data_IF_312441476517
#
_entry.id   IF_312441476517
#
_cell.length_a   1.000
_cell.length_b   1.000
_cell.length_c   1.000
_cell.angle_alpha   90.00
_cell.angle_beta   90.00
_cell.angle_gamma   90.00
#
_symmetry.space_group_name_H-M   'P 1'
#
loop_
_entity.id
_entity.type
_entity.pdbx_description
1 polymer ?
#
# COMPACT_ATOMS: atom_id res chain seq x y z
N UNK A 1 18.31 29.52 -30.34
CA UNK A 1 19.52 29.48 -29.79
C UNK A 1 19.29 30.57 -28.65
N UNK A 2 19.12 29.27 -27.71
CA UNK A 2 19.02 30.30 -26.17
C UNK A 2 18.59 28.45 -25.24
N UNK A 3 18.79 27.30 -25.81
CA UNK A 3 19.03 26.15 -24.78
C UNK A 3 20.43 25.37 -24.82
N UNK A 4 21.61 26.10 -25.21
CA UNK A 4 23.37 25.08 -25.03
C UNK A 4 23.74 25.70 -23.70
N UNK A 5 23.07 26.97 -22.65
CA UNK A 5 23.71 27.23 -21.64
C UNK A 5 23.25 26.88 -20.18
N UNK A 6 22.84 25.75 -20.14
CA UNK A 6 22.18 25.31 -19.11
C UNK A 6 22.66 23.53 -19.22
N UNK A 7 23.42 23.14 -19.82
CA UNK A 7 24.15 21.84 -20.09
C UNK A 7 25.30 21.74 -19.29
N UNK A 8 26.14 23.15 -19.11
CA UNK A 8 27.43 23.47 -18.92
C UNK A 8 27.79 23.42 -17.55
N UNK A 9 26.57 23.81 -16.55
CA UNK A 9 26.58 24.19 -15.09
C UNK A 9 26.51 22.72 -14.58
N UNK A 10 26.13 21.58 -15.35
CA UNK A 10 25.89 20.29 -14.46
C UNK A 10 27.05 19.34 -13.74
N UNK A 11 28.32 20.14 -14.91
CA UNK A 11 29.74 19.21 -14.47
C UNK A 11 30.47 19.91 -13.89
N UNK A 12 30.59 20.30 -12.78
CA UNK A 12 31.24 21.12 -12.31
C UNK A 12 31.87 20.59 -10.71
N UNK A 13 30.55 20.04 -9.94
CA UNK A 13 30.58 19.63 -8.37
C UNK A 13 30.55 18.44 -8.12
N UNK A 14 31.70 17.94 -8.93
CA UNK A 14 32.02 16.05 -8.99
C UNK A 14 33.35 16.03 -8.35
N UNK A 15 34.18 16.91 -8.06
CA UNK A 15 35.00 16.73 -7.69
C UNK A 15 35.36 17.45 -6.60
N UNK A 16 36.19 16.88 -5.34
CA UNK A 16 36.63 17.52 -4.19
C UNK A 16 35.29 17.17 -2.70
N UNK A 17 35.56 15.83 -2.20
CA UNK A 17 36.33 15.90 -0.57
C UNK A 17 36.62 14.58 -0.89
N UNK A 18 38.30 14.44 -0.92
CA UNK A 18 39.00 12.90 -0.52
C UNK A 18 39.32 12.96 0.41
N UNK A 19 39.83 12.11 1.46
CA UNK A 19 39.84 11.36 2.58
C UNK A 19 40.75 12.43 3.28
N UNK A 20 40.55 12.36 4.56
CA UNK A 20 41.32 12.28 6.30
C UNK A 20 41.21 11.45 7.07
N UNK A 21 42.51 10.37 6.40
CA UNK A 21 43.11 9.57 7.85
C UNK A 21 43.75 10.14 9.28
N UNK A 22 43.27 9.99 10.01
CA UNK A 22 43.74 10.42 11.59
C UNK A 22 44.00 8.84 12.20
N UNK A 23 45.17 8.60 12.45
CA UNK A 23 45.34 7.09 13.37
C UNK A 23 46.14 8.00 14.86
N UNK A 24 45.72 7.33 15.79
CA UNK A 24 46.72 6.80 17.04
C UNK A 24 45.98 7.22 18.22
N UNK A 25 45.84 6.56 19.45
CA UNK A 25 46.27 6.23 21.04
C UNK A 25 44.47 6.45 21.17
N UNK A 26 44.33 5.61 22.03
CA UNK A 26 44.14 5.14 23.23
C UNK A 26 44.34 5.37 24.44
N UNK A 27 43.18 5.14 25.08
CA UNK A 27 43.16 5.42 26.72
C UNK A 27 42.15 4.10 26.81
N UNK A 28 42.57 3.47 27.68
CA UNK A 28 41.66 2.59 28.56
C UNK A 28 41.12 3.65 29.84
N UNK A 29 39.48 3.26 29.80
CA UNK A 29 39.26 3.64 31.00
C UNK A 29 37.71 2.65 31.12
N UNK A 30 38.29 1.22 31.85
CA UNK A 30 37.98 0.56 32.48
C UNK A 30 36.52 0.50 33.78
N UNK A 31 35.44 0.01 33.32
CA UNK A 31 34.99 -0.60 34.20
C UNK A 31 33.72 0.29 34.95
N UNK A 32 33.65 1.73 34.70
CA UNK A 32 32.61 2.13 35.59
C UNK A 32 31.25 2.67 34.51
N UNK A 33 31.79 2.22 33.17
CA UNK A 33 30.24 2.54 32.30
C UNK A 33 29.36 1.25 32.12
N UNK A 34 29.89 0.00 32.68
CA UNK A 34 29.20 -1.09 33.00
C UNK A 34 28.11 -0.82 34.30
N UNK A 35 28.41 -0.41 35.35
CA UNK A 35 27.60 -0.36 36.26
C UNK A 35 26.41 0.57 36.21
N UNK A 36 26.15 1.77 35.21
CA UNK A 36 25.21 2.53 35.54
C UNK A 36 24.19 1.78 34.53
N UNK A 37 24.40 1.09 33.13
CA UNK A 37 23.37 0.79 32.46
C UNK A 37 22.28 -0.44 32.57
N UNK A 38 22.42 -0.88 34.15
CA UNK A 38 22.17 -2.34 34.71
C UNK A 38 20.63 -1.29 35.77
N UNK A 39 20.70 0.10 35.91
CA UNK A 39 19.16 0.54 37.12
C UNK A 39 18.81 2.03 35.51
N UNK A 40 18.88 1.50 34.14
CA UNK A 40 17.92 2.10 33.38
C UNK A 40 16.78 0.81 33.15
N UNK A 41 16.04 0.43 33.33
CA UNK A 41 14.79 -0.39 32.96
C UNK A 41 14.67 -0.52 31.22
N UNK A 42 15.46 -1.83 30.31
CA UNK A 42 16.06 -2.05 29.23
C UNK A 42 14.29 -1.47 28.88
N UNK A 43 14.43 -0.81 27.49
CA UNK A 43 13.05 -0.73 27.43
C UNK A 43 12.12 -1.31 26.94
N UNK A 44 10.74 -1.93 27.24
CA UNK A 44 9.83 -3.18 27.27
C UNK A 44 10.21 -3.54 25.69
N UNK A 45 11.15 -4.31 25.40
CA UNK A 45 11.39 -5.47 24.38
C UNK A 45 10.48 -5.67 23.71
N UNK A 46 9.45 -5.60 22.67
CA UNK A 46 8.23 -5.52 22.16
C UNK A 46 9.04 -5.90 20.73
N UNK A 47 8.51 -8.08 21.21
CA UNK A 47 8.72 -8.79 20.14
C UNK A 47 7.76 -9.20 18.79
N UNK A 48 7.36 -7.29 18.35
CA UNK A 48 6.40 -7.74 17.31
C UNK A 48 6.94 -7.28 15.99
N UNK A 49 6.45 -8.46 15.21
CA UNK A 49 6.61 -8.06 13.75
C UNK A 49 5.89 -7.12 13.06
N UNK A 50 6.28 -5.88 12.69
CA UNK A 50 5.56 -4.88 11.59
C UNK A 50 5.07 -5.21 10.54
N UNK A 51 5.73 -5.69 9.46
CA UNK A 51 5.52 -6.99 8.23
C UNK A 51 4.37 -7.49 8.64
N UNK A 52 4.43 -8.50 9.75
CA UNK A 52 3.62 -9.20 9.75
C UNK A 52 2.21 -8.88 10.16
N UNK A 53 1.91 -7.90 10.92
CA UNK A 53 1.29 -6.84 11.75
C UNK A 53 0.51 -6.03 10.52
N UNK A 54 1.02 -5.52 9.42
CA UNK A 54 0.58 -4.44 8.23
C UNK A 54 -0.04 -5.73 7.93
N UNK A 55 0.39 -6.92 7.62
CA UNK A 55 -0.35 -7.92 6.58
C UNK A 55 -1.63 -8.19 7.29
N UNK A 56 -1.65 -8.38 8.15
CA UNK A 56 -2.70 -9.09 9.38
C UNK A 56 -3.82 -7.94 9.43
N UNK A 57 -3.30 -6.94 9.41
CA UNK A 57 -4.35 -5.28 8.93
C UNK A 57 -5.01 -4.97 7.51
N UNK A 58 -3.87 -5.27 6.62
CA UNK A 58 -4.88 -5.40 5.55
C UNK A 58 -5.69 -6.42 5.42
N UNK A 59 -5.56 -7.71 5.49
CA UNK A 59 -6.43 -8.53 5.57
C UNK A 59 -7.86 -8.19 6.10
N UNK A 60 -7.84 -8.11 7.71
CA UNK A 60 -8.66 -7.55 8.27
C UNK A 60 -9.75 -6.56 7.35
N UNK A 61 -9.29 -5.20 7.37
CA UNK A 61 -9.88 -4.51 6.34
C UNK A 61 -10.25 -4.86 4.55
N UNK A 62 -9.60 -5.38 3.89
CA UNK A 62 -9.60 -6.12 2.64
C UNK A 62 -11.15 -6.58 2.83
N UNK A 63 -11.17 -7.95 3.63
CA UNK A 63 -12.04 -9.14 4.08
C UNK A 63 -12.89 -8.76 4.87
N UNK A 64 -12.55 -8.33 6.21
CA UNK A 64 -13.53 -8.48 7.42
C UNK A 64 -14.38 -7.26 7.73
N UNK A 65 -13.78 -5.91 7.51
CA UNK A 65 -14.58 -4.78 7.87
C UNK A 65 -15.14 -4.23 6.81
N UNK A 66 -15.63 -4.52 5.86
CA UNK A 66 -16.60 -4.17 5.10
C UNK A 66 -18.40 -5.24 4.76
N UNK A 67 -17.72 -6.36 5.53
CA UNK A 67 -18.93 -6.97 6.29
C UNK A 67 -19.22 -6.58 7.92
N UNK A 68 -18.50 -6.08 8.30
CA UNK A 68 -18.59 -5.70 9.64
C UNK A 68 -19.34 -4.39 9.60
N UNK A 69 -19.21 -3.10 8.76
CA UNK A 69 -19.75 -2.25 8.23
C UNK A 69 -21.23 -2.36 8.01
N UNK A 70 -21.14 -3.18 6.79
CA UNK A 70 -22.43 -3.64 6.44
C UNK A 70 -23.25 -4.42 7.34
N UNK A 71 -23.20 -4.96 8.20
CA UNK A 71 -24.00 -5.51 9.40
C UNK A 71 -24.03 -4.42 10.54
N UNK A 72 -23.43 -3.31 10.44
CA UNK A 72 -23.28 -1.99 11.40
C UNK A 72 -23.07 -2.35 13.04
N UNK A 73 -21.95 -3.48 12.97
CA UNK A 73 -21.39 -4.58 14.53
C UNK A 73 -20.03 -3.71 14.76
N UNK A 74 -20.85 -3.28 15.69
CA UNK A 74 -19.25 -2.65 17.10
C UNK A 74 -18.38 -3.71 17.41
N UNK A 75 -17.01 -3.91 16.69
CA UNK A 75 -16.29 -4.61 17.37
C UNK A 75 -15.72 -4.22 19.10
N UNK A 76 -15.73 -5.56 20.38
CA UNK A 76 -15.70 -4.90 21.18
C UNK A 76 -14.03 -4.48 21.55
N UNK A 77 -13.90 -3.68 22.26
CA UNK A 77 -12.46 -3.04 22.84
C UNK A 77 -11.95 -4.16 23.35
N UNK A 78 -12.76 -5.32 24.02
CA UNK A 78 -11.91 -6.50 24.27
C UNK A 78 -11.17 -7.25 23.64
N UNK A 79 -11.74 -7.14 22.01
CA UNK A 79 -11.46 -8.02 20.77
C UNK A 79 -9.75 -7.50 20.79
N UNK A 80 -9.05 -8.42 20.07
CA UNK A 80 -7.57 -8.77 19.37
C UNK A 80 -7.84 -8.07 18.22
N UNK A 81 -8.74 -8.25 17.23
CA UNK A 81 -9.03 -7.71 15.78
C UNK A 81 -9.80 -5.88 16.08
N UNK A 82 -10.24 -5.59 17.14
CA UNK A 82 -10.42 -4.06 17.31
C UNK A 82 -9.04 -3.40 16.89
N UNK A 83 -9.89 -1.93 15.91
CA UNK A 83 -8.67 -0.98 14.99
C UNK A 83 -7.93 -0.39 16.24
N UNK A 84 -8.33 0.38 17.35
CA UNK A 84 -7.83 1.02 18.81
C UNK A 84 -6.55 -0.18 19.26
N UNK A 85 -7.08 -1.40 19.00
CA UNK A 85 -5.87 -2.56 19.75
C UNK A 85 -4.94 -2.90 18.94
N UNK A 86 -4.26 -2.35 17.41
CA UNK A 86 -3.51 -2.54 17.34
C UNK A 86 -2.10 -1.71 17.37
N UNK A 87 -0.91 -2.14 18.13
CA UNK A 87 0.01 -1.79 18.40
C UNK A 87 0.79 -0.47 17.80
N UNK A 88 0.73 -0.79 16.06
CA UNK A 88 1.55 -0.16 15.09
C UNK A 88 0.04 0.93 13.95
N UNK A 89 -0.76 0.77 15.07
CA UNK A 89 -1.98 1.40 14.36
C UNK A 89 -1.36 3.01 13.92
N UNK A 90 -1.21 3.54 15.14
CA UNK A 90 -0.88 4.94 15.42
C UNK A 90 0.31 5.31 14.11
N UNK A 91 1.25 4.97 14.18
CA UNK A 91 2.30 4.90 13.40
C UNK A 91 2.05 4.76 11.71
N UNK A 92 1.34 3.93 11.59
CA UNK A 92 0.94 3.55 9.90
C UNK A 92 -0.20 4.32 9.67
N UNK A 93 -1.12 5.07 10.30
CA UNK A 93 -1.60 6.42 10.18
C UNK A 93 -1.14 7.57 9.90
N UNK A 94 0.31 7.75 10.91
CA UNK A 94 1.28 8.94 10.39
C UNK A 94 2.24 8.65 9.14
N UNK A 95 1.94 7.80 8.22
CA UNK A 95 2.34 7.38 6.82
C UNK A 95 1.99 8.23 6.08
N UNK A 96 2.99 9.44 6.01
CA UNK A 96 2.45 10.48 4.30
C UNK A 96 3.26 9.77 3.43
N UNK A 97 2.14 9.57 2.25
CA UNK A 97 2.85 9.62 1.15
C UNK A 97 2.45 11.03 0.32
N UNK A 98 3.90 11.30 -0.10
CA UNK A 98 4.16 12.32 -0.74
C UNK A 98 3.97 12.33 -2.12
N UNK A 99 4.47 11.92 -2.62
CA UNK A 99 5.01 11.13 -4.17
C UNK A 99 4.79 9.78 -4.42
N UNK A 100 4.91 9.09 -5.57
CA UNK A 100 5.14 7.71 -6.06
C UNK A 100 6.40 7.21 -5.30
N UNK A 101 7.63 7.77 -4.68
CA UNK A 101 8.61 7.01 -4.33
C UNK A 101 9.28 8.23 -3.22
N UNK A 102 8.23 9.11 -2.64
CA UNK A 102 8.88 10.24 -1.45
C UNK A 102 7.42 9.41 -0.06
N UNK A 103 8.22 9.30 0.87
CA UNK A 103 7.17 8.79 2.07
C UNK A 103 7.97 9.96 3.36
N UNK A 104 6.79 10.78 4.04
CA UNK A 104 6.99 11.25 5.05
C UNK A 104 6.71 10.84 6.26
N UNK A 105 7.23 11.46 7.72
CA UNK A 105 7.01 10.63 8.80
C UNK A 105 6.04 11.68 9.10
N UNK A 106 4.82 11.58 9.85
CA UNK A 106 4.07 12.44 10.47
C UNK A 106 4.15 13.26 11.61
N UNK A 107 4.94 12.54 12.02
CA UNK A 107 5.90 13.20 13.40
C UNK A 107 6.36 14.69 13.17
N UNK A 108 7.32 13.95 12.47
CA UNK A 108 8.61 14.69 12.51
C UNK A 108 8.81 15.63 11.17
N UNK A 109 8.01 15.05 10.03
CA UNK A 109 8.07 15.37 8.76
C UNK A 109 9.33 14.79 7.85
N UNK A 110 10.27 14.92 8.55
CA UNK A 110 11.48 13.57 7.56
C UNK A 110 10.79 12.94 6.83
N UNK A 111 11.43 13.24 5.70
CA UNK A 111 11.18 12.59 3.90
C UNK A 111 12.16 11.24 3.96
N UNK A 112 11.82 10.18 2.89
CA UNK A 112 12.23 9.22 3.06
C UNK A 112 12.18 8.37 1.48
N UNK A 113 12.66 7.94 0.80
CA UNK A 113 12.67 7.22 -0.61
C UNK A 113 11.94 6.16 -0.93
N UNK A 114 11.85 5.12 0.40
CA UNK A 114 10.97 3.91 0.14
C UNK A 114 10.12 3.99 1.78
N UNK A 115 9.08 2.90 2.08
CA UNK A 115 8.17 3.03 3.13
C UNK A 115 9.10 2.32 3.82
N UNK A 116 9.53 1.10 3.58
CA UNK A 116 11.11 0.37 4.52
C UNK A 116 12.00 1.41 5.31
N UNK A 117 12.33 2.31 5.08
CA UNK A 117 13.25 3.59 5.60
C UNK A 117 12.43 4.23 6.68
N UNK A 118 11.22 4.43 6.34
CA UNK A 118 10.22 5.03 7.01
C UNK A 118 9.90 4.08 8.55
N UNK A 119 10.13 2.62 7.83
CA UNK A 119 9.20 2.20 8.91
C UNK A 119 10.94 2.02 9.95
N UNK A 120 11.79 1.73 9.52
CA UNK A 120 13.05 1.61 10.40
C UNK A 120 12.94 3.10 11.01
N UNK A 121 13.08 4.23 10.35
CA UNK A 121 12.91 5.38 11.31
C UNK A 121 11.95 5.45 12.43
N UNK A 122 10.79 5.10 12.24
CA UNK A 122 10.04 4.48 13.66
C UNK A 122 10.45 4.18 14.59
N UNK A 123 10.91 2.77 14.22
CA UNK A 123 11.46 1.75 15.44
C UNK A 123 12.54 2.20 15.81
N UNK A 124 13.36 3.26 15.12
CA UNK A 124 14.33 3.96 15.95
C UNK A 124 14.45 4.92 17.01
N UNK A 125 13.63 5.86 16.36
CA UNK A 125 12.89 7.50 16.65
C UNK A 125 11.84 7.71 17.65
N UNK A 126 10.77 7.16 17.05
CA UNK A 126 9.46 6.94 17.25
C UNK A 126 8.92 6.02 18.07
N UNK A 127 9.76 5.22 18.77
CA UNK A 127 9.22 3.84 19.23
C UNK A 127 8.86 4.14 20.54
N UNK A 128 8.84 5.13 21.34
CA UNK A 128 8.47 5.65 22.73
C UNK A 128 7.10 6.45 22.61
N UNK A 129 6.56 5.81 21.46
CA UNK A 129 5.31 6.47 20.93
C UNK A 129 4.04 5.46 21.02
N UNK A 130 4.82 4.39 21.31
CA UNK A 130 4.06 2.74 21.42
C UNK A 130 3.56 2.56 22.66
N UNK A 131 2.08 2.80 22.58
CA UNK A 131 1.11 2.17 23.87
C UNK A 131 1.53 0.52 24.06
N UNK A 132 2.60 0.16 24.47
CA UNK A 132 3.06 -1.28 24.75
C UNK A 132 1.93 -1.84 25.61
N UNK A 133 1.53 -1.15 27.20
CA UNK A 133 0.51 -1.40 27.96
C UNK A 133 -1.16 -1.72 27.75
N UNK A 134 -1.68 -1.24 26.48
CA UNK A 134 -2.93 -1.48 26.35
C UNK A 134 -3.53 -2.17 24.62
N UNK A 135 -2.29 -1.73 24.01
CA UNK A 135 -2.05 -2.20 22.65
C UNK A 135 -1.85 -3.85 22.65
N UNK A 136 -2.09 -4.13 21.83
CA UNK A 136 -1.73 -6.09 21.41
C UNK A 136 -1.06 -5.96 19.68
N UNK A 137 0.13 -6.57 19.89
CA UNK A 137 0.30 -7.44 18.80
C UNK A 137 -0.30 -8.30 17.74
N UNK A 138 -0.86 -7.62 16.61
CA UNK A 138 -1.44 -8.38 15.53
C UNK A 138 -0.92 -8.69 14.74
N UNK A 139 0.44 -9.34 14.84
CA UNK A 139 1.48 -10.22 14.27
C UNK A 139 1.15 -11.81 15.09
N UNK A 140 0.41 -11.76 16.14
CA UNK A 140 0.15 -13.04 17.14
C UNK A 140 -1.08 -13.65 16.04
N UNK A 141 -1.98 -12.91 15.65
CA UNK A 141 -3.31 -13.50 14.96
C UNK A 141 -3.09 -13.72 13.39
N UNK A 142 -1.49 -13.59 13.34
CA UNK A 142 -1.65 -13.96 11.44
C UNK A 142 -1.71 -15.31 11.12
N UNK A 143 -1.48 -16.57 12.54
CA UNK A 143 -1.56 -18.10 12.28
C UNK A 143 -2.75 -18.20 11.69
N UNK A 144 -3.55 -17.00 12.70
CA UNK A 144 -5.35 -17.86 12.33
C UNK A 144 -5.91 -16.46 10.90
N UNK A 145 -5.33 -15.81 10.71
CA UNK A 145 -5.36 -14.98 9.56
C UNK A 145 -4.64 -15.45 8.30
N UNK A 146 -3.72 -16.22 7.94
CA UNK A 146 -2.79 -16.74 6.93
C UNK A 146 -2.73 -15.44 6.58
N UNK A 147 -1.56 -14.94 7.07
CA UNK A 147 -0.84 -13.66 6.64
C UNK A 147 -0.39 -13.69 6.02
N UNK A 148 0.84 -15.27 5.76
CA UNK A 148 1.87 -15.46 4.81
C UNK A 148 1.03 -15.18 3.18
N UNK A 149 0.06 -15.44 3.12
CA UNK A 149 -0.49 -14.85 1.55
C UNK A 149 -0.47 -13.99 1.41
N UNK A 150 -0.78 -12.97 1.84
CA UNK A 150 -0.37 -11.31 1.94
C UNK A 150 1.07 -10.67 1.67
N UNK A 151 1.97 -11.66 2.33
CA UNK A 151 3.18 -11.15 2.49
C UNK A 151 4.33 -11.86 1.53
N UNK A 152 3.67 -13.06 0.88
CA UNK A 152 4.61 -13.40 -0.45
C UNK A 152 4.24 -13.18 -1.82
N UNK A 153 4.82 -12.72 -2.12
CA UNK A 153 5.04 -12.03 -3.92
C UNK A 153 4.95 -13.11 -4.76
N UNK A 154 5.57 -14.23 -4.09
CA UNK A 154 5.98 -15.86 -4.65
C UNK A 154 4.88 -16.62 -3.99
N UNK A 155 4.06 -17.43 -4.78
CA UNK A 155 3.24 -18.34 -4.46
C UNK A 155 3.95 -19.36 -3.53
N UNK A 156 4.07 -19.78 -2.35
CA UNK A 156 4.61 -20.65 -1.49
C UNK A 156 4.89 -21.93 -2.45
N UNK A 157 6.23 -22.47 -2.26
CA UNK A 157 6.61 -23.73 -2.53
C UNK A 157 5.39 -24.57 -1.89
N UNK A 158 5.09 -25.57 -2.70
CA UNK A 158 4.36 -26.55 -2.09
C UNK A 158 4.52 -26.96 -0.87
N UNK A 159 4.86 -26.64 0.90
CA UNK A 159 5.26 -27.19 1.76
C UNK A 159 3.98 -28.50 1.95
N UNK A 160 4.82 -28.84 2.62
CA UNK A 160 3.97 -30.09 3.52
C UNK A 160 3.38 -29.99 4.47
N UNK A 161 1.74 -29.90 4.56
CA UNK A 161 1.15 -29.05 5.35
C UNK A 161 1.32 -30.34 7.22
N UNK A 162 1.86 -29.03 8.09
CA UNK A 162 1.99 -29.77 9.21
C UNK A 162 0.84 -29.55 10.48
N UNK A 163 0.46 -30.78 10.26
CA UNK A 163 -1.30 -30.92 10.94
C UNK A 163 -1.52 -30.11 12.42
N UNK A 164 -0.32 -30.35 12.63
CA UNK A 164 -0.43 -29.47 14.57
C UNK A 164 -0.29 -28.44 14.08
N UNK A 165 0.60 -27.72 13.40
CA UNK A 165 0.28 -25.91 13.14
C UNK A 165 -1.19 -25.99 12.99
N UNK A 166 -1.62 -26.57 11.76
CA UNK A 166 -3.14 -26.04 11.22
C UNK A 166 -3.84 -26.54 12.04
N UNK A 167 -4.03 -27.58 13.54
CA UNK A 167 -4.92 -27.47 14.07
C UNK A 167 -4.95 -26.15 15.39
N UNK A 168 -3.51 -25.88 15.76
CA UNK A 168 -3.30 -24.51 16.65
C UNK A 168 -3.79 -23.54 15.75
N UNK A 169 -3.68 -23.21 14.92
CA UNK A 169 -4.06 -22.15 13.91
C UNK A 169 -5.57 -22.29 14.10
N UNK A 170 -6.04 -23.39 13.71
CA UNK A 170 -7.57 -23.76 13.51
C UNK A 170 -8.20 -23.15 15.28
N UNK A 171 -7.67 -23.52 16.34
CA UNK A 171 -8.08 -23.59 17.52
C UNK A 171 -8.22 -21.59 17.86
N UNK A 172 -6.78 -21.62 17.50
CA UNK A 172 -6.70 -19.67 17.34
C UNK A 172 -7.69 -18.80 16.64
N UNK A 173 -8.28 -18.87 15.71
CA UNK A 173 -9.03 -18.60 14.39
C UNK A 173 -10.48 -19.20 15.10
N UNK A 174 -11.19 -20.23 15.58
CA UNK A 174 -11.67 -19.98 16.85
C UNK A 174 -12.16 -19.62 17.89
N UNK A 175 -11.20 -19.11 18.43
CA UNK A 175 -10.89 -18.15 19.69
C UNK A 175 -11.23 -16.93 19.26
N UNK A 176 -10.60 -16.40 18.18
CA UNK A 176 -10.99 -15.22 17.88
C UNK A 176 -12.77 -14.77 17.40
N UNK A 177 -13.24 -15.65 16.87
CA UNK A 177 -14.39 -15.86 16.22
C UNK A 177 -15.44 -15.62 17.69
N UNK A 178 -14.53 -16.37 18.51
CA UNK A 178 -15.93 -16.33 19.82
C UNK A 178 -16.00 -14.67 20.83
N UNK A 179 -14.30 -14.35 20.73
CA UNK A 179 -14.22 -13.06 21.78
C UNK A 179 -14.66 -11.99 21.10
N UNK A 180 -14.16 -12.37 19.98
CA UNK A 180 -14.87 -10.19 18.55
C UNK A 180 -16.10 -11.03 18.03
N UNK A 181 -16.95 -12.08 18.08
CA UNK A 181 -18.16 -11.90 17.86
C UNK A 181 -18.93 -12.96 18.38
N UNK A 182 -19.47 -12.84 19.37
CA UNK A 182 -20.29 -13.67 20.51
C UNK A 182 -21.52 -13.82 19.91
N UNK A 183 -21.59 -15.25 19.44
CA UNK A 183 -23.47 -15.01 19.09
C UNK A 183 -24.04 -14.82 19.91
N UNK A 184 -24.14 -14.78 21.30
CA UNK A 184 -25.08 -14.17 22.07
C UNK A 184 -25.75 -13.01 22.23
N UNK A 185 -24.41 -12.28 21.22
CA UNK A 185 -24.98 -10.52 21.50
C UNK A 185 -25.61 -9.97 20.65
N UNK A 186 -25.93 -11.19 19.69
CA UNK A 186 -27.28 -10.63 18.38
C UNK A 186 -26.86 -11.21 16.97
N UNK A 187 -28.25 -11.44 16.34
CA UNK A 187 -27.91 -11.66 14.97
C UNK A 187 -27.43 -11.71 14.08
N UNK A 188 -26.62 -9.96 14.26
CA UNK A 188 -25.65 -9.19 13.58
C UNK A 188 -24.15 -10.18 13.93
N UNK A 189 -24.17 -10.34 14.97
CA UNK A 189 -22.53 -10.84 15.75
C UNK A 189 -22.41 -12.61 15.55
N UNK A 190 -23.62 -13.58 15.35
CA UNK A 190 -24.52 -14.34 15.06
C UNK A 190 -23.49 -14.68 13.56
N UNK A 191 -24.11 -13.67 12.80
CA UNK A 191 -23.95 -13.60 11.74
C UNK A 191 -22.36 -13.49 10.99
N UNK A 192 -21.59 -12.44 11.72
CA UNK A 192 -20.46 -12.11 11.95
C UNK A 192 -19.30 -13.26 12.06
N UNK A 193 -19.90 -14.15 13.14
CA UNK A 193 -18.90 -15.32 13.83
C UNK A 193 -19.07 -16.02 12.52
N UNK A 194 -20.47 -17.03 12.25
CA UNK A 194 -20.48 -17.63 11.29
C UNK A 194 -19.37 -17.64 9.49
N UNK A 195 -19.66 -16.34 9.31
CA UNK A 195 -18.79 -15.37 8.36
C UNK A 195 -17.15 -15.79 8.14
N UNK A 196 -16.75 -14.91 9.49
CA UNK A 196 -15.86 -15.32 10.19
C UNK A 196 -14.95 -16.59 10.37
N UNK A 197 -15.54 -17.84 10.95
CA UNK A 197 -15.47 -19.50 10.62
C UNK A 197 -15.18 -20.14 9.20
N UNK A 198 -16.08 -19.39 8.70
CA UNK A 198 -16.01 -19.96 7.02
C UNK A 198 -15.26 -19.43 6.39
N UNK A 199 -14.76 -18.12 6.46
CA UNK A 199 -14.04 -17.58 5.39
C UNK A 199 -12.18 -17.58 5.72
N UNK A 200 -12.28 -17.69 7.09
CA UNK A 200 -11.16 -17.96 7.94
C UNK A 200 -10.59 -19.04 8.52
N UNK A 201 -11.95 -20.01 9.15
CA UNK A 201 -10.67 -20.94 10.23
C UNK A 201 -11.08 -22.03 9.60
N UNK A 202 -11.74 -22.29 8.31
CA UNK A 202 -12.39 -23.88 7.89
C UNK A 202 -10.67 -23.93 6.71
N UNK A 203 -10.34 -22.98 6.53
CA UNK A 203 -8.57 -23.15 5.27
C UNK A 203 -7.75 -23.86 6.13
N UNK A 204 -7.70 -24.10 8.10
CA UNK A 204 -7.16 -24.62 8.29
C UNK A 204 -7.15 -26.01 8.95
N UNK A 205 -7.01 -26.86 7.11
CA UNK A 205 -7.28 -27.91 7.25
C UNK A 205 -6.39 -28.36 6.24
N UNK A 206 -5.27 -29.68 6.64
CA UNK A 206 -4.37 -30.30 5.57
C UNK A 206 -5.13 -31.10 4.27
N UNK A 207 -6.55 -31.08 4.36
CA UNK A 207 -7.18 -31.63 3.67
C UNK A 207 -7.52 -31.19 2.22
N UNK A 208 -6.86 -29.85 1.87
CA UNK A 208 -6.22 -29.36 0.70
C UNK A 208 -7.42 -28.87 -0.32
N UNK A 209 -8.83 -28.77 0.48
CA UNK A 209 -9.70 -28.16 -1.06
C UNK A 209 -10.14 -26.92 -0.44
N UNK A 210 -9.73 -26.24 0.27
CA UNK A 210 -10.50 -24.82 1.38
C UNK A 210 -9.43 -23.62 1.03
N UNK A 211 -9.55 -22.97 0.18
CA UNK A 211 -9.04 -21.84 -0.54
C UNK A 211 -9.37 -20.63 0.50
N UNK A 212 -8.25 -20.40 1.04
CA UNK A 212 -8.24 -18.83 2.52
C UNK A 212 -8.86 -17.86 1.18
N UNK A 213 -9.48 -16.93 1.73
CA UNK A 213 -9.84 -15.75 0.98
C UNK A 213 -10.86 -15.96 -0.36
N UNK A 214 -11.95 -17.25 -0.59
CA UNK A 214 -12.55 -17.36 -1.48
C UNK A 214 -13.07 -16.30 -1.81
N UNK A 215 -14.09 -15.51 -1.23
CA UNK A 215 -15.22 -14.85 -1.45
C UNK A 215 -13.87 -13.51 -0.58
N UNK A 216 -14.20 -12.53 -1.66
CA UNK A 216 -14.23 -10.95 -1.33
C UNK A 216 -12.65 -10.02 -1.57
N UNK A 217 -11.89 -10.83 -2.27
CA UNK A 217 -10.85 -9.63 -3.05
C UNK A 217 -12.10 -9.28 -3.53
N UNK A 218 -12.23 -7.36 -3.14
CA UNK A 218 -12.61 -6.72 -3.92
C UNK A 218 -11.29 -6.25 -4.72
N UNK A 219 -11.06 -6.24 -5.99
CA UNK A 219 -10.34 -5.68 -7.37
C UNK A 219 -10.30 -4.15 -7.05
N UNK A 220 -9.46 -3.72 -6.93
CA UNK A 220 -9.60 -2.39 -6.37
C UNK A 220 -10.40 -1.56 -7.67
N UNK A 221 -11.49 -0.65 -7.45
CA UNK A 221 -12.54 0.17 -8.05
C UNK A 221 -11.81 0.75 -8.74
N UNK A 222 -10.75 1.39 -8.12
CA UNK A 222 -10.03 2.61 -8.69
C UNK A 222 -9.03 1.78 -10.09
N UNK A 223 -8.81 0.65 -10.00
CA UNK A 223 -7.91 -0.04 -11.30
C UNK A 223 -9.06 0.38 -12.57
N UNK A 224 -10.24 -0.20 -12.43
CA UNK A 224 -11.25 -0.43 -13.66
C UNK A 224 -11.68 1.21 -13.70
N UNK A 225 -11.86 1.72 -13.14
CA UNK A 225 -12.92 3.52 -13.29
C UNK A 225 -11.40 3.88 -14.20
N UNK A 226 -9.58 4.12 -13.96
CA UNK A 226 -8.95 4.46 -14.70
C UNK A 226 -9.18 3.70 -16.31
N UNK A 227 -9.21 2.37 -16.33
CA UNK A 227 -9.30 1.87 -17.68
C UNK A 227 -10.41 2.59 -18.44
N UNK A 228 -11.62 2.69 -17.57
CA UNK A 228 -12.76 3.05 -18.02
C UNK A 228 -12.73 4.73 -18.87
N UNK A 229 -11.65 5.47 -18.15
CA UNK A 229 -11.81 6.90 -18.01
C UNK A 229 -10.75 7.43 -19.39
N UNK A 230 -9.44 6.53 -19.41
CA UNK A 230 -8.76 5.99 -20.49
C UNK A 230 -9.16 5.33 -21.97
N UNK A 231 -10.28 4.69 -21.83
CA UNK A 231 -10.70 4.60 -23.39
C UNK A 231 -11.33 5.90 -23.49
N UNK A 232 -12.29 6.07 -22.77
CA UNK A 232 -13.22 7.28 -23.08
C UNK A 232 -12.18 8.52 -23.27
N UNK A 233 -11.65 9.21 -23.03
CA UNK A 233 -10.70 10.11 -23.42
C UNK A 233 -9.54 10.19 -24.83
N UNK A 234 -9.67 8.51 -24.88
CA UNK A 234 -8.76 7.86 -26.25
C UNK A 234 -10.19 8.07 -27.61
N UNK A 235 -11.05 7.53 -27.06
CA UNK A 235 -12.56 8.11 -28.01
C UNK A 235 -13.05 9.41 -28.33
N UNK A 236 -12.88 10.45 -27.25
CA UNK A 236 -13.28 11.90 -27.41
C UNK A 236 -11.86 12.14 -28.34
N UNK A 237 -10.59 11.98 -28.04
CA UNK A 237 -9.55 12.68 -29.23
C UNK A 237 -10.05 12.12 -30.35
N UNK A 238 -9.90 10.69 -31.00
CA UNK A 238 -11.06 10.04 -32.08
C UNK A 238 -11.97 10.66 -32.99
N UNK A 239 -12.95 11.20 -32.13
CA UNK A 239 -13.97 12.09 -32.75
C UNK A 239 -13.50 13.10 -32.99
N UNK A 240 -12.85 13.42 -32.54
CA UNK A 240 -12.09 14.87 -32.15
C UNK A 240 -11.02 15.39 -33.83
N UNK A 241 -10.29 14.54 -33.71
CA UNK A 241 -9.40 14.71 -35.33
C UNK A 241 -10.40 13.92 -36.31
N UNK A 242 -10.99 13.65 -35.85
CA UNK A 242 -12.03 12.75 -37.54
C UNK A 242 -12.91 14.34 -37.69
N UNK A 243 -13.34 14.87 -36.81
CA UNK A 243 -14.09 15.79 -36.99
C UNK A 243 -13.31 17.14 -37.84
N UNK A 244 -11.85 17.21 -37.34
CA UNK A 244 -11.12 18.45 -37.77
C UNK A 244 -10.91 17.37 -39.21
N UNK A 245 -10.40 16.40 -39.36
CA UNK A 245 -10.34 16.05 -40.71
C UNK A 245 -10.78 15.83 -41.62
N UNK A 246 -12.81 15.64 -41.79
CA UNK A 246 -13.83 16.20 -42.23
C UNK A 246 -13.77 17.75 -42.74
N UNK A 247 -13.39 18.28 -41.64
CA UNK A 247 -13.90 20.02 -41.90
C UNK A 247 -12.75 20.49 -42.57
N UNK A 248 -11.73 20.21 -42.73
CA UNK A 248 -10.44 20.50 -43.39
C UNK A 248 -10.49 19.95 -44.53
N UNK A 249 -11.00 18.77 -45.24
CA UNK A 249 -11.54 17.94 -46.16
C UNK A 249 -12.71 18.62 -46.88
N UNK A 250 -13.81 19.10 -46.40
CA UNK A 250 -15.10 20.41 -46.52
C UNK A 250 -14.46 21.09 -47.38
N UNK A 251 -13.64 22.02 -46.31
CA UNK A 251 -12.91 23.32 -46.82
C UNK A 251 -12.04 23.06 -48.22
N UNK A 252 -11.01 22.47 -48.36
CA UNK A 252 -10.80 21.92 -49.26
C UNK A 252 -11.62 21.27 -50.72
N UNK A 253 -12.66 20.98 -50.50
CA UNK A 253 -13.90 20.96 -51.82
C UNK A 253 -14.43 22.12 -52.07
N UNK A 254 -14.31 22.54 -50.98
CA UNK A 254 -15.14 24.02 -51.48
C UNK A 254 -14.69 25.30 -52.06
N UNK A 255 -12.99 25.14 -51.81
CA UNK A 255 -11.92 25.98 -52.61
C UNK A 255 -11.40 25.39 -53.82
N UNK A 256 -11.93 24.06 -54.77
CA UNK A 256 -11.95 23.71 -55.67
C UNK A 256 -13.04 24.20 -56.73
N UNK A 257 -14.05 24.01 -56.23
CA UNK A 257 -15.09 24.42 -57.09
C UNK A 257 -15.35 26.06 -57.48
N UNK A 258 -14.57 26.74 -56.49
CA UNK A 258 -13.87 28.10 -56.66
C UNK A 258 -13.48 28.92 -57.83
N UNK A 259 -12.45 28.12 -58.24
CA UNK A 259 -11.23 27.50 -59.42
C UNK A 259 -11.70 27.58 -61.12
N UNK A 260 -12.67 27.76 -61.62
CA UNK A 260 -12.54 27.99 -62.71
C UNK A 260 -13.16 28.69 -63.87
N UNK A 261 -12.85 30.48 -64.02
CA UNK A 261 -13.26 31.16 -65.04
C UNK A 261 -12.30 31.75 -65.52
N UNK A 262 -11.59 31.42 -66.67
CA UNK A 262 -10.47 31.68 -67.67
C UNK A 262 -11.45 32.92 -68.26
N UNK A 263 -11.13 33.91 -68.66
CA UNK A 263 -12.06 35.19 -69.66
C UNK A 263 -11.08 35.17 -70.95
N UNK A 264 -12.24 35.04 -71.77
CA UNK A 264 -11.99 34.83 -72.84
C UNK A 264 -11.09 36.03 -73.76
N UNK A 265 -9.53 36.13 -74.59
CA UNK A 265 -9.25 36.65 -74.80
C UNK A 265 -9.33 37.63 -76.08
N UNK A 266 -10.12 38.58 -76.05
CA UNK A 266 -10.93 39.33 -77.19
C UNK A 266 -9.66 39.26 -77.84
N UNK A 267 -9.94 39.33 -79.31
CA UNK A 267 -8.93 39.90 -80.67
C UNK A 267 -9.38 41.03 -81.28
N UNK A 268 -8.42 41.61 -81.45
CA UNK A 268 -8.30 42.89 -82.01
C UNK A 268 -8.85 42.47 -83.69
N UNK A 269 -9.53 43.46 -84.33
CA UNK A 269 -9.33 43.43 -85.91
C UNK A 269 -8.27 44.20 -86.36
N UNK A 270 -7.90 43.58 -87.53
CA UNK A 270 -6.99 45.17 -88.34
C UNK A 270 -8.10 46.02 -89.40
N UNK A 271 -7.11 46.57 -89.84
CA UNK A 271 -7.44 48.41 -90.74
C UNK A 271 -8.81 48.79 -89.33
#
# INVERSE_FOLDING_TARGET
MKWLGLLYLFLSVSLQFGGVSSKNQGHEDSAATRTIRKELGDPPEVHCSRERSKAAWKIIQEYLMPFVEKERYQISRTCKLHPDNDLYRDQEEHKIQVDLNEWQCGYCKKRFYDDKFLDKHFDNRHYNLLNVSHTRCLADVCGALHCDLEMDSVPPKKTKCNPAAAARNQHLCEGLADSCFPVKQGPAASRLHEFFLRQFCDSHTCTGRQKPFSRGRRKKRASISYLVISILTLALLFLFYSYIYMYSRGVKRGTQELKRVTPIRRKKKPS
#
